data_IF_910168077099
#
_entry.id   IF_910168077099
#
_cell.length_a   1.000
_cell.length_b   1.000
_cell.length_c   1.000
_cell.angle_alpha   90.00
_cell.angle_beta   90.00
_cell.angle_gamma   90.00
#
_symmetry.space_group_name_H-M   'P 1'
#
loop_
_entity.id
_entity.type
_entity.pdbx_description
1 polymer ?
#
# COMPACT_ATOMS: atom_id res chain seq x y z
N UNK A 1 50.14 63.82 -68.01
CA UNK A 1 49.66 62.71 -67.70
C UNK A 1 50.34 61.61 -67.28
N UNK A 2 49.84 61.27 -65.84
CA UNK A 2 50.34 60.34 -65.06
C UNK A 2 49.64 60.37 -63.70
N UNK A 3 48.85 59.51 -63.59
CA UNK A 3 48.18 59.22 -62.21
C UNK A 3 48.88 58.35 -61.35
N UNK A 4 48.82 58.81 -60.18
CA UNK A 4 49.93 58.35 -58.79
C UNK A 4 48.52 57.89 -57.86
N UNK A 5 48.37 56.29 -57.91
CA UNK A 5 47.69 55.97 -57.06
C UNK A 5 48.23 55.85 -56.19
N UNK A 6 47.76 56.41 -54.75
CA UNK A 6 48.06 56.02 -53.02
C UNK A 6 47.26 54.93 -52.51
N UNK A 7 48.34 53.76 -52.38
CA UNK A 7 47.35 52.41 -51.80
C UNK A 7 47.28 53.24 -50.09
N UNK A 8 46.11 53.27 -49.47
CA UNK A 8 45.86 53.31 -48.04
C UNK A 8 46.14 51.64 -47.79
N UNK A 9 46.88 51.47 -46.48
CA UNK A 9 46.53 50.18 -46.12
C UNK A 9 46.09 50.33 -44.93
N UNK A 10 44.81 49.93 -45.08
CA UNK A 10 44.34 50.15 -43.62
C UNK A 10 44.28 48.56 -42.73
N UNK A 11 45.30 48.58 -41.78
CA UNK A 11 44.54 47.61 -41.05
C UNK A 11 43.53 47.43 -39.85
N UNK A 12 42.92 46.30 -40.43
CA UNK A 12 41.86 45.89 -39.94
C UNK A 12 42.41 45.00 -38.47
N UNK A 13 42.49 45.62 -37.78
CA UNK A 13 42.06 44.60 -35.91
C UNK A 13 40.82 43.75 -35.93
N UNK A 14 41.15 42.95 -36.28
CA UNK A 14 40.08 41.87 -35.90
C UNK A 14 40.23 41.32 -34.80
N UNK A 15 38.94 42.05 -33.69
CA UNK A 15 39.08 41.55 -32.06
C UNK A 15 38.10 40.30 -32.28
N UNK A 16 38.38 39.36 -31.72
CA UNK A 16 37.78 38.41 -31.87
C UNK A 16 37.39 38.33 -30.33
N UNK A 17 35.98 39.14 -30.27
CA UNK A 17 34.95 38.41 -29.21
C UNK A 17 34.47 36.68 -29.66
N UNK A 18 35.33 36.26 -28.42
CA UNK A 18 35.14 34.88 -28.19
C UNK A 18 33.67 35.05 -26.93
N UNK A 19 32.57 35.64 -27.41
CA UNK A 19 31.45 35.40 -26.68
C UNK A 19 31.47 33.64 -26.04
N UNK A 20 31.42 34.03 -24.79
CA UNK A 20 31.47 32.37 -24.05
C UNK A 20 30.25 32.55 -24.05
N UNK A 21 29.19 31.88 -24.73
CA UNK A 21 27.75 31.26 -24.81
C UNK A 21 27.48 30.25 -23.68
N UNK A 22 27.77 31.32 -22.46
CA UNK A 22 27.10 29.91 -21.09
C UNK A 22 25.39 29.72 -21.53
N UNK A 23 25.33 28.68 -22.40
CA UNK A 23 24.04 28.01 -21.87
C UNK A 23 23.67 27.82 -21.26
N UNK A 24 22.95 28.98 -21.32
CA UNK A 24 21.68 28.76 -19.61
C UNK A 24 21.60 27.58 -19.86
N UNK A 25 21.52 26.52 -18.96
CA UNK A 25 20.36 25.63 -19.43
C UNK A 25 19.29 26.01 -19.27
N UNK A 26 18.29 25.59 -20.29
CA UNK A 26 16.94 25.82 -19.86
C UNK A 26 16.41 25.38 -18.99
N UNK A 27 16.12 26.58 -17.44
CA UNK A 27 15.27 25.44 -16.80
C UNK A 27 13.78 24.77 -17.32
N UNK A 28 13.81 23.36 -17.41
CA UNK A 28 12.94 23.12 -17.87
C UNK A 28 11.35 22.61 -17.11
N UNK A 29 11.99 22.82 -15.69
CA UNK A 29 10.67 23.35 -14.93
C UNK A 29 10.97 21.86 -13.87
N UNK A 30 12.14 20.86 -13.97
CA UNK A 30 12.13 19.65 -13.16
C UNK A 30 12.88 19.92 -12.12
N UNK A 31 12.61 19.42 -10.63
CA UNK A 31 12.98 19.73 -9.76
C UNK A 31 14.81 18.86 -10.16
N UNK A 32 15.98 19.41 -9.84
CA UNK A 32 17.05 19.32 -9.85
C UNK A 32 17.44 18.43 -8.31
N UNK A 33 16.85 19.22 -7.20
CA UNK A 33 17.62 18.41 -6.15
C UNK A 33 17.30 17.16 -5.70
N UNK A 34 15.77 16.75 -6.14
CA UNK A 34 15.52 15.17 -5.64
C UNK A 34 14.97 14.88 -6.64
N UNK A 35 15.23 13.06 -6.66
CA UNK A 35 14.94 11.99 -7.76
C UNK A 35 14.16 10.90 -6.91
N UNK A 36 12.96 10.58 -7.20
CA UNK A 36 12.19 9.60 -6.29
C UNK A 36 12.58 8.39 -7.19
N UNK A 37 12.84 7.55 -6.28
CA UNK A 37 12.95 5.59 -6.65
C UNK A 37 11.92 5.24 -5.93
N UNK A 38 11.17 4.18 -6.27
CA UNK A 38 10.30 3.47 -5.96
C UNK A 38 10.77 1.55 -6.41
N UNK A 39 11.33 1.08 -4.99
CA UNK A 39 11.79 -0.59 -5.12
C UNK A 39 11.03 -0.83 -4.50
N UNK A 40 10.35 -2.41 -5.72
CA UNK A 40 8.87 -3.15 -5.00
C UNK A 40 9.67 -4.58 -4.49
N UNK A 41 8.88 -4.76 -3.14
CA UNK A 41 9.80 -5.62 -2.43
C UNK A 41 10.26 -6.97 -3.23
N UNK A 42 8.64 -7.62 -3.80
CA UNK A 42 8.99 -8.75 -4.99
C UNK A 42 7.83 -8.79 -5.92
N UNK A 43 6.33 -8.05 -4.84
CA UNK A 43 5.78 -7.93 -5.77
C UNK A 43 5.35 -6.90 -7.45
N UNK A 44 4.19 -7.13 -8.19
CA UNK A 44 4.01 -6.33 -9.58
C UNK A 44 3.75 -4.91 -9.09
N UNK A 45 3.76 -3.97 -9.86
CA UNK A 45 3.18 -2.53 -9.84
C UNK A 45 1.49 -2.69 -10.60
N UNK A 46 1.43 -3.99 -10.72
CA UNK A 46 0.02 -4.21 -11.18
C UNK A 46 -0.75 -5.10 -10.85
N UNK A 47 -0.46 -5.32 -9.17
CA UNK A 47 -1.12 -6.34 -8.10
C UNK A 47 -2.57 -5.25 -7.63
N UNK A 48 -3.15 -4.47 -8.38
CA UNK A 48 -4.29 -4.24 -8.17
C UNK A 48 -4.48 -3.41 -6.37
N UNK A 49 -3.06 -3.58 -5.85
CA UNK A 49 -3.34 -3.86 -4.30
C UNK A 49 -1.94 -2.81 -3.75
N UNK A 50 -1.45 -3.30 -3.10
CA UNK A 50 -0.06 -2.81 -2.13
C UNK A 50 0.59 -2.45 -2.88
N UNK A 51 1.46 -2.96 -3.79
CA UNK A 51 2.37 -2.24 -4.73
C UNK A 51 1.83 -1.33 -5.82
N UNK A 52 1.07 -1.53 -6.14
CA UNK A 52 0.31 -0.38 -7.38
C UNK A 52 -0.14 0.64 -6.78
N UNK A 53 -0.95 0.72 -5.44
CA UNK A 53 -1.54 1.67 -5.12
C UNK A 53 -0.05 2.74 -4.48
N UNK A 54 1.02 2.18 -3.94
CA UNK A 54 2.09 2.56 -3.97
C UNK A 54 2.60 3.68 -4.69
N UNK A 55 2.80 2.25 -6.23
CA UNK A 55 3.48 3.21 -7.20
C UNK A 55 2.61 4.54 -7.74
N UNK A 56 1.78 4.36 -8.47
CA UNK A 56 0.70 5.28 -8.37
C UNK A 56 0.46 6.14 -7.48
N UNK A 57 0.67 6.52 -6.82
CA UNK A 57 0.67 7.39 -5.48
C UNK A 57 2.11 7.87 -5.57
N UNK A 58 2.96 7.60 -6.14
CA UNK A 58 4.12 7.95 -5.90
C UNK A 58 4.38 8.40 -7.25
N UNK A 59 3.99 8.07 -8.14
CA UNK A 59 4.22 8.38 -9.41
C UNK A 59 3.42 9.59 -9.69
N UNK A 60 2.26 9.71 -9.79
CA UNK A 60 1.52 10.94 -10.00
C UNK A 60 1.92 12.03 -8.53
N UNK A 61 2.48 11.93 -7.92
CA UNK A 61 2.81 12.87 -6.93
C UNK A 61 3.79 13.57 -7.98
N UNK A 62 5.29 12.63 -7.87
CA UNK A 62 6.07 13.19 -8.58
C UNK A 62 6.18 14.25 -10.08
N UNK A 63 5.21 13.70 -10.63
CA UNK A 63 4.87 13.67 -12.26
C UNK A 63 3.69 15.35 -11.68
N UNK A 64 3.09 16.13 -10.76
CA UNK A 64 2.52 16.86 -10.44
C UNK A 64 3.75 17.72 -9.85
N UNK A 65 4.92 17.28 -8.99
CA UNK A 65 5.48 18.32 -8.38
C UNK A 65 6.27 18.78 -9.43
N UNK A 66 6.76 18.13 -10.92
CA UNK A 66 8.04 17.93 -11.82
C UNK A 66 8.94 17.23 -11.11
N UNK A 67 9.07 16.17 -10.26
CA UNK A 67 10.07 15.26 -9.58
C UNK A 67 10.17 14.24 -10.63
N UNK A 68 11.64 13.65 -10.81
CA UNK A 68 11.83 12.85 -11.57
C UNK A 68 11.33 11.41 -11.19
N UNK A 69 11.02 10.34 -11.29
CA UNK A 69 10.70 9.00 -10.91
C UNK A 69 10.98 7.88 -11.47
N UNK A 70 11.25 6.83 -11.46
CA UNK A 70 11.72 5.52 -10.89
C UNK A 70 10.74 4.88 -10.34
N UNK A 71 10.96 3.45 -10.93
CA UNK A 71 10.52 2.40 -9.90
C UNK A 71 11.78 1.12 -10.52
N UNK A 72 11.91 0.56 -9.29
CA UNK A 72 12.87 -0.94 -9.45
C UNK A 72 12.09 -2.27 -8.81
N UNK A 73 12.43 -3.23 -9.92
CA UNK A 73 11.46 -4.07 -8.99
C UNK A 73 12.92 -5.47 -9.08
N UNK A 74 13.10 -6.52 -7.35
CA UNK A 74 14.16 -6.83 -7.52
C UNK A 74 14.23 -8.17 -8.72
N UNK A 75 15.37 -8.57 -9.28
CA UNK A 75 15.42 -9.89 -9.61
C UNK A 75 14.62 -10.96 -8.85
N UNK A 76 14.78 -11.09 -7.60
CA UNK A 76 14.14 -12.30 -7.09
C UNK A 76 13.59 -11.40 -5.39
N UNK A 77 12.88 -12.54 -4.48
CA UNK A 77 12.43 -12.38 -3.17
C UNK A 77 13.64 -12.71 -2.36
N UNK A 78 14.75 -11.99 -2.37
CA UNK A 78 15.82 -11.76 -1.58
C UNK A 78 16.23 -10.80 -1.19
N UNK A 79 17.20 -10.70 0.38
CA UNK A 79 17.71 -9.29 0.53
C UNK A 79 18.28 -9.16 0.09
N UNK A 80 19.09 -9.84 -0.62
CA UNK A 80 20.39 -8.93 -1.58
C UNK A 80 19.70 -8.63 -3.10
N UNK A 81 18.98 -9.05 -3.43
CA UNK A 81 18.53 -8.15 -4.54
C UNK A 81 17.81 -7.10 -4.68
N UNK A 82 16.82 -6.98 -3.41
CA UNK A 82 16.53 -5.96 -2.12
C UNK A 82 17.71 -4.41 -2.54
N UNK A 83 18.50 -5.24 -2.19
CA UNK A 83 19.80 -4.25 -1.48
C UNK A 83 20.30 -3.88 -3.19
N UNK A 84 20.70 -4.86 -3.81
CA UNK A 84 21.00 -4.35 -4.83
C UNK A 84 20.60 -3.38 -5.73
N UNK A 85 18.94 -3.48 -5.71
CA UNK A 85 17.97 -2.75 -6.75
C UNK A 85 17.65 -1.41 -5.68
N UNK A 86 18.28 -1.31 -4.43
CA UNK A 86 18.06 -0.01 -4.08
C UNK A 86 19.54 0.63 -3.72
N UNK A 87 20.90 0.12 -3.78
CA UNK A 87 22.46 0.59 -4.48
C UNK A 87 21.78 1.31 -5.75
N UNK A 88 21.62 0.64 -6.66
CA UNK A 88 21.46 0.43 -8.04
C UNK A 88 20.62 2.05 -8.19
N UNK A 89 19.43 2.51 -7.73
CA UNK A 89 18.72 3.32 -7.47
C UNK A 89 19.29 4.82 -6.91
N UNK A 90 19.75 4.27 -5.95
CA UNK A 90 21.51 5.52 -5.16
C UNK A 90 22.40 6.17 -6.33
N UNK A 91 22.92 4.80 -6.55
CA UNK A 91 24.15 5.05 -8.12
C UNK A 91 23.48 5.81 -9.01
N UNK A 92 22.45 5.94 -9.67
CA UNK A 92 21.76 6.91 -10.39
C UNK A 92 21.32 7.86 -10.31
N UNK A 93 21.31 8.27 -9.04
CA UNK A 93 21.48 9.78 -8.41
C UNK A 93 19.64 9.92 -7.78
N UNK A 94 19.26 9.00 -7.53
CA UNK A 94 17.76 8.64 -6.73
C UNK A 94 18.49 9.08 -5.50
N UNK A 95 17.67 10.08 -4.58
CA UNK A 95 17.92 10.45 -3.03
C UNK A 95 16.59 10.63 -2.41
N UNK A 96 15.76 10.14 -2.56
CA UNK A 96 14.13 9.53 -2.52
C UNK A 96 13.77 8.28 -2.85
N UNK A 97 14.06 7.34 -1.53
CA UNK A 97 13.99 5.75 -2.03
C UNK A 97 12.81 5.58 -1.06
N UNK A 98 11.06 5.01 -1.61
CA UNK A 98 9.56 4.29 -1.59
C UNK A 98 10.40 2.91 -1.44
N UNK A 99 9.81 2.62 -0.26
CA UNK A 99 9.96 1.14 -0.29
C UNK A 99 8.87 0.63 0.78
N UNK A 100 7.94 -0.47 -0.30
CA UNK A 100 6.88 -0.93 0.04
C UNK A 100 6.73 -2.29 0.69
N UNK A 101 7.08 -2.65 1.78
CA UNK A 101 6.75 -3.66 2.26
C UNK A 101 7.82 -4.39 3.45
N UNK A 102 7.05 -4.82 4.21
CA UNK A 102 7.77 -5.32 5.51
C UNK A 102 9.49 -6.05 5.48
N UNK A 103 9.61 -6.52 4.45
CA UNK A 103 10.76 -7.27 3.47
C UNK A 103 11.62 -6.24 3.21
N UNK A 104 11.59 -5.44 3.81
CA UNK A 104 12.54 -4.18 3.52
C UNK A 104 13.25 -3.44 4.53
N UNK A 105 13.22 -3.67 6.02
CA UNK A 105 13.83 -3.61 7.14
C UNK A 105 15.32 -4.54 7.47
N UNK A 106 15.85 -5.86 6.22
CA UNK A 106 17.27 -6.06 5.85
C UNK A 106 18.15 -4.97 5.23
N UNK A 107 17.25 -4.57 4.30
CA UNK A 107 17.90 -3.62 2.81
C UNK A 107 17.83 -2.29 3.53
N UNK A 108 17.06 -1.62 4.79
CA UNK A 108 16.65 -0.45 5.73
C UNK A 108 18.18 -0.47 6.26
N UNK A 109 18.50 -1.43 6.82
CA UNK A 109 19.84 -1.74 8.08
C UNK A 109 20.84 -1.72 7.15
N UNK A 110 21.34 -2.27 5.83
CA UNK A 110 22.40 -2.58 5.25
C UNK A 110 23.11 -0.85 4.28
N UNK A 111 21.55 -0.26 4.28
CA UNK A 111 21.88 0.91 2.86
C UNK A 111 22.10 2.16 3.55
N UNK A 112 21.12 2.26 4.83
CA UNK A 112 20.58 3.56 5.09
C UNK A 112 21.56 4.35 6.03
N UNK A 113 22.55 4.16 6.96
CA UNK A 113 23.35 4.40 7.98
C UNK A 113 24.11 4.91 6.35
N UNK A 114 24.51 4.09 5.68
CA UNK A 114 25.85 3.99 4.77
C UNK A 114 25.51 5.29 3.94
N UNK A 115 24.57 6.04 3.60
CA UNK A 115 23.96 6.71 2.38
C UNK A 115 22.94 7.84 3.14
N UNK A 116 23.44 8.94 4.14
CA UNK A 116 23.29 9.50 5.28
C UNK A 116 22.12 10.72 4.26
N UNK A 117 22.66 10.92 3.30
CA UNK A 117 21.82 12.34 2.13
C UNK A 117 20.84 11.72 1.31
N UNK A 118 20.10 10.19 1.29
CA UNK A 118 19.41 9.75 1.14
C UNK A 118 18.12 9.51 1.65
N UNK A 119 17.42 9.79 1.71
CA UNK A 119 15.95 9.51 2.82
C UNK A 119 14.67 8.10 1.58
N UNK A 120 14.66 7.24 3.18
CA UNK A 120 13.75 6.34 2.72
C UNK A 120 12.90 6.28 3.45
N UNK A 121 11.71 5.96 2.58
CA UNK A 121 10.68 6.34 3.10
C UNK A 121 9.70 4.65 2.89
N UNK A 122 9.52 3.62 3.87
CA UNK A 122 8.77 2.34 4.09
C UNK A 122 7.80 2.81 4.60
N UNK A 123 7.08 1.78 3.98
CA UNK A 123 5.50 1.36 4.31
C UNK A 123 5.40 -0.47 5.01
N UNK A 124 4.62 -0.75 5.84
CA UNK A 124 4.35 -1.64 6.60
C UNK A 124 6.07 -2.04 7.39
N UNK A 125 6.85 -1.59 7.19
CA UNK A 125 8.09 -1.57 8.47
C UNK A 125 7.92 -1.24 9.95
N UNK A 126 8.01 -1.95 10.87
CA UNK A 126 7.44 -2.05 12.17
C UNK A 126 8.98 -2.02 12.38
N UNK A 127 9.14 -1.78 13.67
CA UNK A 127 10.11 -1.86 15.18
C UNK A 127 10.40 -3.28 15.22
N UNK A 128 9.83 -3.87 15.23
CA UNK A 128 9.93 -5.73 15.37
C UNK A 128 10.51 -6.30 14.17
N UNK A 129 10.68 -5.90 12.88
CA UNK A 129 11.20 -6.03 11.52
C UNK A 129 12.40 -6.04 11.57
N UNK A 130 13.09 -5.08 12.85
CA UNK A 130 14.63 -4.52 12.60
C UNK A 130 15.10 -5.91 13.65
N UNK A 131 16.85 -5.55 13.98
CA UNK A 131 17.21 -6.38 14.60
C UNK A 131 16.63 -5.74 15.96
N UNK A 132 17.04 -6.29 17.43
CA UNK A 132 16.43 -5.68 18.55
C UNK A 132 17.41 -4.34 19.19
N UNK A 133 18.50 -4.41 18.54
CA UNK A 133 19.36 -3.52 18.76
C UNK A 133 19.68 -2.28 17.77
N UNK A 134 18.79 -2.39 16.77
CA UNK A 134 19.10 -1.56 15.30
C UNK A 134 18.36 -0.24 16.13
N UNK A 135 19.25 0.80 16.01
CA UNK A 135 18.75 1.98 16.02
C UNK A 135 18.02 3.06 14.66
N UNK A 136 17.06 3.77 14.40
CA UNK A 136 16.62 4.23 13.28
C UNK A 136 17.93 4.96 12.52
N UNK A 137 18.57 5.35 11.35
CA UNK A 137 18.74 6.21 10.75
C UNK A 137 18.18 7.68 10.99
N UNK A 138 18.35 8.81 10.97
CA UNK A 138 17.94 9.91 10.95
C UNK A 138 17.64 9.98 9.68
N UNK A 139 17.60 9.48 8.63
CA UNK A 139 17.07 9.43 7.27
C UNK A 139 16.10 8.73 6.75
N UNK A 140 15.20 7.92 7.84
CA UNK A 140 14.56 6.57 7.71
C UNK A 140 13.13 6.94 8.12
N UNK A 141 12.18 6.83 7.60
CA UNK A 141 11.22 7.26 7.68
C UNK A 141 9.85 5.68 7.37
N UNK A 142 9.33 4.97 8.48
CA UNK A 142 9.12 3.85 8.60
C UNK A 142 7.27 4.10 8.88
N UNK A 143 6.11 3.42 7.66
CA UNK A 143 4.77 3.64 8.37
C UNK A 143 4.26 1.96 8.57
N UNK A 144 3.79 2.24 9.70
CA UNK A 144 2.91 1.03 9.64
C UNK A 144 1.38 1.21 10.15
N UNK A 145 0.12 0.34 9.85
CA UNK A 145 -1.42 0.74 9.95
C UNK A 145 -1.98 -0.16 10.74
N UNK A 146 -3.15 0.44 11.55
CA UNK A 146 -3.96 -0.09 12.01
C UNK A 146 -4.98 -1.00 11.47
N UNK A 147 -4.29 -2.04 10.15
CA UNK A 147 -5.67 -3.12 9.50
C UNK A 147 -6.40 -3.56 9.95
N UNK A 148 -5.96 -4.03 11.81
CA UNK A 148 -7.03 -4.36 12.51
C UNK A 148 -8.61 -3.39 12.40
N UNK A 149 -8.59 -2.22 12.55
CA UNK A 149 -9.71 -1.47 12.39
C UNK A 149 -10.49 -1.73 11.13
N UNK A 150 -9.31 -1.48 9.64
CA UNK A 150 -9.94 -1.82 8.16
C UNK A 150 -10.57 -2.77 8.78
N UNK A 151 -10.15 -4.27 9.09
CA UNK A 151 -10.15 -6.04 8.84
C UNK A 151 -11.73 -5.77 9.93
N UNK A 152 -12.03 -5.12 10.88
CA UNK A 152 -13.14 -4.96 11.98
C UNK A 152 -13.98 -3.79 11.23
N UNK A 153 -13.92 -2.84 10.48
CA UNK A 153 -14.97 -2.26 9.50
C UNK A 153 -15.67 -3.26 8.82
N UNK A 154 -14.59 -3.80 7.85
CA UNK A 154 -15.11 -4.65 6.88
C UNK A 154 -15.99 -5.87 7.59
N UNK A 155 -15.72 -6.34 8.50
CA UNK A 155 -16.01 -7.54 9.01
C UNK A 155 -17.27 -7.35 9.68
N UNK A 156 -17.77 -6.24 10.01
CA UNK A 156 -18.77 -6.21 10.94
C UNK A 156 -19.85 -5.60 10.13
N UNK A 157 -19.29 -4.75 8.98
CA UNK A 157 -20.39 -4.34 8.04
C UNK A 157 -20.78 -5.50 6.98
N UNK A 158 -19.82 -6.51 6.64
CA UNK A 158 -20.14 -7.57 5.80
C UNK A 158 -21.88 -8.54 6.63
N UNK A 159 -21.09 -8.28 7.78
CA UNK A 159 -22.44 -8.80 9.23
C UNK A 159 -23.84 -8.30 9.01
N UNK A 160 -23.73 -7.21 9.27
CA UNK A 160 -24.92 -6.01 9.29
C UNK A 160 -25.25 -6.31 7.83
N UNK A 161 -24.67 -6.14 7.16
CA UNK A 161 -25.54 -6.31 5.79
C UNK A 161 -26.84 -8.18 5.25
N UNK A 162 -25.71 -8.63 6.35
CA UNK A 162 -26.74 -9.93 6.31
C UNK A 162 -26.12 -11.10 6.22
N UNK A 163 -24.88 -11.30 5.58
CA UNK A 163 -23.83 -11.97 5.17
C UNK A 163 -23.75 -13.14 6.54
N UNK A 164 -23.87 -14.75 6.62
CA UNK A 164 -23.49 -15.30 8.26
C UNK A 164 -22.52 -16.55 7.68
N UNK A 165 -22.26 -16.88 6.54
CA UNK A 165 -21.23 -17.75 6.23
C UNK A 165 -19.74 -17.10 5.28
N UNK A 166 -18.83 -16.81 6.34
CA UNK A 166 -17.68 -15.84 5.63
C UNK A 166 -16.33 -16.73 5.63
N UNK A 167 -15.89 -15.86 4.85
CA UNK A 167 -14.14 -16.74 4.55
C UNK A 167 -13.50 -15.48 5.00
N UNK A 168 -12.10 -15.47 5.14
CA UNK A 168 -11.12 -14.91 5.30
C UNK A 168 -9.97 -15.67 4.72
N UNK A 169 -9.50 -15.32 3.51
CA UNK A 169 -8.24 -15.81 2.55
C UNK A 169 -6.96 -15.11 2.93
N UNK A 170 -6.13 -14.73 3.57
CA UNK A 170 -4.86 -13.96 3.60
C UNK A 170 -3.85 -14.50 2.73
N UNK A 171 -3.04 -13.83 2.28
CA UNK A 171 -1.89 -13.92 1.76
C UNK A 171 -1.19 -14.72 2.60
N UNK A 172 0.41 -13.86 3.03
CA UNK A 172 1.35 -14.77 3.51
C UNK A 172 1.08 -14.15 5.09
N UNK A 173 1.03 -14.85 5.85
CA UNK A 173 1.12 -15.09 7.31
C UNK A 173 1.40 -13.41 8.35
N UNK A 174 2.01 -12.57 7.35
CA UNK A 174 2.70 -11.02 7.39
C UNK A 174 2.01 -10.59 8.76
N UNK A 175 2.75 -9.48 9.17
CA UNK A 175 1.78 -8.34 10.68
C UNK A 175 0.78 -7.78 9.84
N UNK A 176 0.72 -7.11 8.69
CA UNK A 176 -0.44 -6.48 7.92
C UNK A 176 -1.37 -7.59 7.89
N UNK A 177 -1.49 -8.89 7.00
CA UNK A 177 -2.04 -9.94 6.63
C UNK A 177 -3.01 -10.07 8.08
N UNK A 178 -1.99 -10.59 9.63
CA UNK A 178 -2.42 -10.68 10.38
C UNK A 178 -3.74 -10.05 11.27
N UNK A 179 -3.16 -8.96 11.06
CA UNK A 179 -3.88 -7.35 11.39
C UNK A 179 -5.27 -7.49 10.95
N UNK A 180 -5.02 -7.42 9.63
CA UNK A 180 -6.49 -7.06 8.68
C UNK A 180 -7.89 -8.26 9.10
N UNK A 181 -6.89 -9.67 9.35
CA UNK A 181 -7.21 -11.02 9.32
C UNK A 181 -8.07 -11.42 11.16
N UNK A 182 -7.44 -10.58 11.68
CA UNK A 182 -7.75 -10.72 13.49
C UNK A 182 -8.59 -9.48 13.52
N UNK A 183 -9.07 -8.37 12.68
CA UNK A 183 -9.84 -7.50 12.97
C UNK A 183 -11.11 -7.84 12.24
N UNK A 184 -11.10 -8.58 11.26
CA UNK A 184 -11.93 -8.91 10.29
C UNK A 184 -13.25 -9.29 11.39
N UNK A 185 -12.41 -11.24 11.70
CA UNK A 185 -12.79 -11.89 12.85
C UNK A 185 -13.68 -11.50 14.00
N UNK A 186 -12.71 -10.31 14.39
CA UNK A 186 -13.58 -9.55 15.83
C UNK A 186 -14.74 -8.71 15.19
N UNK A 187 -14.49 -7.87 14.14
CA UNK A 187 -15.57 -7.19 13.69
C UNK A 187 -16.88 -8.52 13.33
N UNK A 188 -16.80 -9.08 12.38
CA UNK A 188 -18.06 -10.14 12.37
C UNK A 188 -18.86 -10.64 13.69
N UNK A 189 -17.64 -10.87 14.69
CA UNK A 189 -18.15 -11.25 15.87
C UNK A 189 -19.57 -10.77 17.02
N UNK A 190 -18.93 -8.87 16.60
CA UNK A 190 -19.04 -8.10 17.09
C UNK A 190 -20.75 -7.71 16.68
N UNK A 191 -20.79 -7.90 15.13
CA UNK A 191 -22.02 -7.42 14.90
C UNK A 191 -22.78 -8.82 14.90
N UNK A 192 -22.50 -10.17 14.68
CA UNK A 192 -23.33 -11.26 14.82
C UNK A 192 -23.95 -11.08 16.33
N UNK A 193 -23.36 -10.51 17.72
CA UNK A 193 -23.70 -10.46 18.90
C UNK A 193 -24.55 -9.62 18.59
N UNK A 194 -24.42 -8.62 18.31
CA UNK A 194 -25.45 -7.51 18.33
C UNK A 194 -26.40 -7.42 17.85
N UNK A 195 -26.44 -8.34 16.59
CA UNK A 195 -28.10 -8.84 16.11
C UNK A 195 -28.63 -10.23 16.37
N UNK A 196 -27.99 -11.28 17.46
CA UNK A 196 -27.97 -12.37 17.79
C UNK A 196 -28.19 -13.31 16.40
N UNK A 197 -26.86 -13.05 15.54
CA UNK A 197 -27.01 -13.82 14.33
C UNK A 197 -25.81 -15.20 14.61
N UNK A 198 -26.23 -16.25 14.61
CA UNK A 198 -25.15 -17.21 14.27
C UNK A 198 -24.89 -17.11 12.74
N UNK A 199 -23.30 -16.99 12.95
CA UNK A 199 -22.08 -16.90 11.64
C UNK A 199 -21.29 -18.09 12.06
N UNK A 200 -20.72 -18.51 10.58
CA UNK A 200 -19.34 -18.98 10.37
C UNK A 200 -18.54 -18.22 9.75
N UNK A 201 -16.98 -18.80 9.99
CA UNK A 201 -16.04 -18.02 9.68
C UNK A 201 -14.67 -19.40 9.16
N UNK A 202 -14.38 -19.56 7.77
CA UNK A 202 -13.26 -20.31 7.33
C UNK A 202 -12.46 -19.29 7.20
N UNK A 203 -10.94 -19.81 7.91
CA UNK A 203 -10.02 -18.99 7.80
C UNK A 203 -8.70 -19.62 7.83
N UNK A 204 -8.25 -18.46 6.55
CA UNK A 204 -6.77 -19.56 6.10
C UNK A 204 -5.98 -18.60 5.36
N UNK A 205 -4.78 -18.88 5.05
CA UNK A 205 -3.94 -18.05 4.20
C UNK A 205 -2.89 -18.95 3.24
N UNK A 206 -2.90 -18.29 1.63
CA UNK A 206 -2.44 -19.03 0.72
C UNK A 206 -0.90 -19.26 0.90
N UNK A 207 0.04 -18.22 1.55
CA UNK A 207 1.20 -18.63 1.70
C UNK A 207 2.01 -17.22 0.51
N UNK A 208 1.81 -17.22 -0.29
CA UNK A 208 1.81 -15.96 -1.71
C UNK A 208 0.32 -15.25 -1.71
N UNK A 209 1.12 -13.94 -2.14
CA UNK A 209 0.24 -12.77 -2.65
C UNK A 209 -0.50 -12.89 -4.00
N UNK A 210 -0.56 -14.17 -4.98
CA UNK A 210 -0.75 -14.02 -5.51
C UNK A 210 -2.28 -15.52 -5.87
N UNK A 211 -3.07 -14.89 -6.89
CA UNK A 211 -4.16 -16.23 -6.99
C UNK A 211 -3.51 -17.60 -7.95
N UNK A 212 -3.73 -18.75 -8.27
CA UNK A 212 -3.21 -19.92 -8.46
C UNK A 212 -4.83 -20.64 -8.68
N UNK A 213 -4.26 -21.41 -9.56
CA UNK A 213 -5.49 -22.58 -9.69
C UNK A 213 -5.88 -23.70 -8.23
N UNK A 214 -4.64 -24.16 -7.24
CA UNK A 214 -4.68 -24.50 -6.16
C UNK A 214 -5.61 -23.68 -5.18
N UNK A 215 -5.36 -22.15 -4.78
CA UNK A 215 -6.44 -21.52 -4.50
C UNK A 215 -7.63 -21.35 -4.96
N UNK A 216 -7.87 -21.41 -6.02
CA UNK A 216 -9.26 -21.21 -6.41
C UNK A 216 -9.84 -22.75 -6.25
N UNK A 217 -9.11 -23.63 -6.08
CA UNK A 217 -9.90 -25.26 -6.42
C UNK A 217 -10.33 -24.82 -4.55
N UNK A 218 -9.69 -24.30 -3.40
CA UNK A 218 -9.73 -24.15 -2.21
C UNK A 218 -11.26 -23.38 -1.87
N UNK A 219 -11.20 -22.46 -2.59
CA UNK A 219 -12.12 -21.11 -2.87
C UNK A 219 -13.54 -22.15 -3.32
N UNK A 220 -13.49 -22.70 -4.40
CA UNK A 220 -14.26 -23.79 -5.08
C UNK A 220 -15.49 -24.29 -3.87
N UNK A 221 -14.45 -25.16 -3.09
CA UNK A 221 -15.25 -25.90 -2.31
C UNK A 221 -15.54 -24.58 -1.00
N UNK A 222 -14.98 -23.58 -0.95
CA UNK A 222 -15.96 -22.64 0.37
C UNK A 222 -16.87 -22.32 0.16
N UNK A 223 -17.39 -21.48 -1.25
CA UNK A 223 -18.16 -21.19 -2.06
C UNK A 223 -18.96 -22.13 -1.68
N UNK A 224 -19.27 -23.60 -2.35
CA UNK A 224 -19.83 -25.14 -3.04
C UNK A 224 -20.19 -25.27 -1.50
N UNK A 225 -19.62 -25.04 -0.10
CA UNK A 225 -20.18 -25.47 1.12
C UNK A 225 -20.79 -24.27 1.87
N UNK A 226 -21.25 -23.35 1.07
CA UNK A 226 -22.44 -22.36 1.05
C UNK A 226 -21.85 -20.97 1.81
N UNK A 227 -20.64 -20.68 1.75
CA UNK A 227 -19.69 -19.34 2.20
C UNK A 227 -20.24 -18.77 1.43
N UNK A 228 -20.48 -17.36 1.94
CA UNK A 228 -21.40 -15.90 0.76
C UNK A 228 -20.48 -15.25 0.85
N UNK A 229 -19.52 -14.88 1.36
CA UNK A 229 -18.51 -13.85 1.08
C UNK A 229 -17.22 -13.87 1.56
N UNK A 230 -15.76 -13.63 0.99
CA UNK A 230 -14.91 -14.12 1.39
C UNK A 230 -13.97 -12.39 1.11
N UNK A 231 -13.16 -12.33 2.58
CA UNK A 231 -12.56 -11.33 2.61
C UNK A 231 -10.94 -11.75 1.83
N UNK A 232 -10.80 -11.51 0.81
CA UNK A 232 -9.29 -11.70 -0.25
C UNK A 232 -8.09 -10.99 0.36
N UNK A 233 -7.42 -10.85 1.19
CA UNK A 233 -6.65 -10.20 2.41
C UNK A 233 -5.02 -10.29 1.37
N UNK A 234 -4.53 -9.73 0.24
CA UNK A 234 -2.84 -9.89 0.33
C UNK A 234 -2.90 -9.74 -1.06
N UNK A 235 -2.53 -8.60 -2.18
CA UNK A 235 -2.04 -8.41 -3.55
C UNK A 235 -2.86 -9.10 -4.53
N UNK A 236 -2.69 -10.34 -5.25
CA UNK A 236 -4.09 -10.70 -6.19
C UNK A 236 -4.25 -12.20 -6.07
N UNK A 237 -4.35 -12.06 -4.41
CA UNK A 237 -4.77 -13.27 -4.37
C UNK A 237 -7.02 -13.67 -4.54
N UNK A 238 -7.21 -12.27 -4.76
CA UNK A 238 -8.05 -11.93 -4.61
C UNK A 238 -9.05 -12.68 -5.70
N UNK A 239 -7.98 -12.72 -6.96
CA UNK A 239 -8.25 -13.13 -8.53
C UNK A 239 -8.81 -14.48 -7.97
N UNK A 240 -8.25 -15.69 -7.47
CA UNK A 240 -8.72 -16.96 -6.79
C UNK A 240 -9.91 -16.76 -5.94
N UNK A 241 -10.47 -15.87 -5.05
CA UNK A 241 -11.64 -16.08 -4.76
C UNK A 241 -12.39 -15.07 -5.63
N UNK A 242 -12.67 -14.79 -6.58
CA UNK A 242 -13.56 -14.17 -7.48
C UNK A 242 -13.52 -15.01 -8.59
N UNK A 243 -12.91 -15.89 -9.20
CA UNK A 243 -12.93 -17.15 -9.90
C UNK A 243 -14.34 -17.86 -9.37
N UNK A 244 -13.58 -18.45 -8.28
CA UNK A 244 -14.38 -19.02 -6.89
C UNK A 244 -15.84 -18.66 -7.33
N UNK A 245 -16.07 -17.42 -6.76
CA UNK A 245 -17.13 -16.13 -5.78
C UNK A 245 -18.38 -16.47 -7.82
N UNK A 246 -17.77 -15.63 -8.85
CA UNK A 246 -18.23 -16.23 -9.80
C UNK A 246 -18.74 -17.51 -10.26
N UNK A 247 -18.89 -18.59 -9.97
CA UNK A 247 -19.69 -19.71 -10.06
C UNK A 247 -20.82 -19.80 -9.13
N UNK A 248 -20.36 -19.59 -8.13
CA UNK A 248 -21.57 -19.69 -7.19
C UNK A 248 -22.53 -17.91 -6.71
N UNK A 249 -22.26 -17.20 -7.42
CA UNK A 249 -22.82 -15.71 -7.37
C UNK A 249 -22.46 -15.15 -5.97
N UNK A 250 -21.55 -15.88 -5.26
CA UNK A 250 -20.60 -15.49 -3.86
C UNK A 250 -20.14 -13.96 -4.13
N UNK A 251 -19.62 -13.54 -3.17
CA UNK A 251 -19.12 -12.10 -2.55
C UNK A 251 -17.51 -12.22 -2.76
N UNK A 252 -17.27 -11.13 -2.47
CA UNK A 252 -15.49 -10.81 -2.05
C UNK A 252 -15.39 -9.11 -1.75
N UNK A 253 -15.11 -8.82 -0.45
CA UNK A 253 -14.52 -7.96 0.31
C UNK A 253 -12.76 -8.00 -0.53
N UNK A 254 -12.56 -6.45 -1.06
CA UNK A 254 -11.01 -6.48 -1.46
C UNK A 254 -10.36 -5.58 -0.30
N UNK A 255 -8.95 -5.82 -0.41
CA UNK A 255 -7.85 -5.05 0.03
C UNK A 255 -7.39 -3.91 -0.33
N UNK A 256 -6.56 -3.34 0.72
CA UNK A 256 -5.51 -2.06 0.38
C UNK A 256 -6.19 -0.70 -0.47
N UNK A 257 -6.82 -1.14 -1.76
CA UNK A 257 -7.43 0.11 -2.62
C UNK A 257 -9.03 -0.34 -2.58
N UNK A 258 -9.65 0.54 -3.26
CA UNK A 258 -10.86 -0.13 -3.51
C UNK A 258 -11.17 -0.66 -4.95
N UNK A 259 -10.91 -1.95 -4.54
CA UNK A 259 -10.53 -3.34 -5.37
C UNK A 259 -12.47 -3.49 -6.24
N UNK A 260 -13.20 -2.51 -5.98
CA UNK A 260 -14.58 -3.01 -6.85
C UNK A 260 -14.56 -2.75 -7.81
N UNK A 261 -13.68 -1.80 -8.77
CA UNK A 261 -13.30 -0.54 -10.29
C UNK A 261 -12.89 -2.24 -10.34
N UNK A 262 -12.38 -3.36 -9.99
CA UNK A 262 -11.60 -3.93 -11.17
C UNK A 262 -12.00 -5.42 -10.78
N UNK A 263 -12.78 -5.73 -9.66
CA UNK A 263 -13.56 -6.96 -9.45
C UNK A 263 -14.85 -6.64 -9.73
N UNK A 264 -15.69 -5.94 -9.82
CA UNK A 264 -16.77 -5.62 -10.19
C UNK A 264 -16.50 -5.85 -12.24
N UNK A 265 -15.58 -5.17 -12.55
CA UNK A 265 -15.61 -4.98 -14.46
C UNK A 265 -15.46 -6.62 -14.56
N UNK A 266 -14.27 -6.84 -13.91
CA UNK A 266 -13.22 -8.49 -14.42
C UNK A 266 -14.13 -9.26 -14.47
N UNK A 267 -15.32 -9.23 -13.14
CA UNK A 267 -16.00 -10.97 -12.93
C UNK A 267 -17.67 -10.88 -12.96
N UNK A 268 -17.90 -10.18 -12.27
CA UNK A 268 -19.17 -9.63 -11.61
C UNK A 268 -19.67 -8.22 -10.93
N UNK A 269 -20.78 -7.59 -11.71
CA UNK A 269 -21.33 -6.93 -11.43
C UNK A 269 -21.72 -7.01 -9.96
N UNK A 270 -21.55 -6.39 -8.68
CA UNK A 270 -21.90 -6.41 -7.41
C UNK A 270 -21.20 -7.47 -6.47
N UNK A 271 -20.23 -8.35 -7.43
CA UNK A 271 -19.15 -9.45 -6.38
C UNK A 271 -18.55 -8.64 -5.32
N UNK A 272 -18.32 -7.29 -5.66
CA UNK A 272 -16.84 -6.55 -4.86
C UNK A 272 -18.41 -6.04 -3.80
N UNK A 273 -17.94 -6.50 -2.71
CA UNK A 273 -19.29 -5.83 -1.67
C UNK A 273 -18.47 -4.57 -0.59
N UNK A 274 -17.37 -4.82 -0.47
CA UNK A 274 -16.39 -3.11 -0.13
C UNK A 274 -14.87 -3.53 -0.22
N UNK A 275 -13.95 -2.85 0.23
CA UNK A 275 -12.47 -2.98 0.42
C UNK A 275 -12.32 -2.91 1.74
N UNK A 276 -11.46 -3.40 2.40
CA UNK A 276 -10.80 -3.01 3.55
C UNK A 276 -9.46 -2.18 3.48
N UNK A 277 -9.29 -0.76 3.22
CA UNK A 277 -8.07 0.06 2.21
C UNK A 277 -7.35 0.19 3.62
N UNK A 278 -6.16 0.50 2.94
CA UNK A 278 -5.01 1.21 3.82
C UNK A 278 -4.29 2.33 3.05
N UNK A 279 -4.20 3.54 3.60
CA UNK A 279 -3.73 4.71 2.99
C UNK A 279 -2.23 5.12 2.41
N UNK A 280 -2.10 3.93 1.29
CA UNK A 280 -0.74 4.08 0.86
C UNK A 280 -0.22 5.12 0.29
N UNK A 281 -1.25 5.45 -1.07
CA UNK A 281 -0.92 6.52 -1.56
C UNK A 281 -0.72 7.79 -0.92
N UNK A 282 -1.79 8.24 -0.04
CA UNK A 282 -1.74 9.11 0.94
C UNK A 282 -0.30 9.57 1.68
N UNK A 283 -0.23 8.18 2.31
CA UNK A 283 1.72 8.16 3.22
C UNK A 283 2.18 8.38 2.48
N UNK A 284 2.45 8.06 1.40
CA UNK A 284 4.13 8.52 0.57
C UNK A 284 3.50 9.57 -0.21
N UNK A 285 2.42 10.48 -0.73
CA UNK A 285 2.30 12.24 -1.32
C UNK A 285 2.62 12.65 0.26
N UNK A 286 2.42 12.60 1.20
CA UNK A 286 2.36 12.72 2.86
C UNK A 286 3.82 13.24 2.90
N UNK A 287 4.78 12.25 2.58
CA UNK A 287 6.06 11.91 2.89
C UNK A 287 6.73 12.90 1.96
N UNK A 288 6.15 12.46 0.91
CA UNK A 288 7.30 13.30 -0.74
C UNK A 288 7.07 14.81 -0.39
N UNK A 289 5.79 15.18 0.15
CA UNK A 289 5.43 16.84 0.62
C UNK A 289 6.30 17.48 1.59
N UNK A 290 6.66 16.22 2.94
CA UNK A 290 7.03 16.54 3.89
C UNK A 290 8.56 17.12 3.33
N UNK A 291 9.29 16.26 2.61
CA UNK A 291 10.63 15.91 2.21
C UNK A 291 10.91 16.45 2.06
N UNK A 292 10.37 17.13 0.40
CA UNK A 292 10.64 17.42 -0.67
C UNK A 292 10.48 19.13 -1.19
N UNK A 293 9.09 19.11 -0.48
CA UNK A 293 8.45 20.46 -0.91
C UNK A 293 8.59 21.80 0.64
N UNK A 294 8.60 20.80 1.94
CA UNK A 294 8.68 21.41 3.22
C UNK A 294 10.13 21.38 3.51
N UNK A 295 10.83 20.30 3.64
CA UNK A 295 12.44 20.60 3.78
C UNK A 295 12.28 19.60 5.23
N UNK A 296 10.99 18.91 5.66
CA UNK A 296 11.16 18.64 6.98
C UNK A 296 11.07 17.21 7.10
N UNK A 297 11.81 16.52 6.81
CA UNK A 297 11.90 14.70 6.93
C UNK A 297 11.47 14.54 8.87
N UNK A 298 10.93 13.81 8.96
CA UNK A 298 11.03 13.25 10.41
C UNK A 298 11.60 11.51 10.21
N UNK A 299 12.02 11.14 10.93
CA UNK A 299 12.88 9.78 11.25
C UNK A 299 11.99 9.52 12.51
N UNK A 300 11.00 8.32 11.96
CA UNK A 300 10.00 7.69 13.04
C UNK A 300 9.56 6.35 12.48
N UNK A 301 9.10 5.68 13.31
CA UNK A 301 8.03 4.32 12.87
C UNK A 301 7.26 5.24 13.50
N UNK A 302 5.71 5.35 12.62
CA UNK A 302 4.71 6.16 12.84
C UNK A 302 3.76 4.91 12.37
N UNK A 303 2.81 4.49 13.23
CA UNK A 303 1.27 3.94 13.31
C UNK A 303 0.20 4.43 13.00
N UNK A 304 -0.64 4.21 11.82
CA UNK A 304 -1.21 5.30 10.91
C UNK A 304 -2.57 4.46 11.23
N UNK A 305 -3.93 5.28 11.40
CA UNK A 305 -4.77 4.95 11.61
C UNK A 305 -6.44 5.68 11.52
N UNK A 306 -7.47 5.90 12.26
CA UNK A 306 -8.04 6.91 12.21
C UNK A 306 -7.56 8.08 12.65
N UNK A 307 -8.01 9.10 11.55
CA UNK A 307 -7.47 10.60 12.30
C UNK A 307 -8.54 11.25 12.31
N UNK A 308 -10.15 10.69 12.29
CA UNK A 308 -11.07 11.80 12.14
C UNK A 308 -12.07 10.64 11.98
N UNK A 309 -13.31 11.10 13.17
CA UNK A 309 -14.76 10.74 13.43
C UNK A 309 -15.31 10.93 12.27
N UNK A 310 -15.68 12.13 11.64
CA UNK A 310 -16.94 12.09 10.42
C UNK A 310 -16.23 12.64 9.31
N UNK A 311 -14.44 12.85 8.85
CA UNK A 311 -14.11 12.84 7.45
C UNK A 311 -13.45 11.71 7.15
N UNK A 312 -14.45 10.63 6.69
CA UNK A 312 -13.95 9.27 6.18
C UNK A 312 -13.07 9.17 5.64
N UNK A 313 -12.91 10.07 4.79
CA UNK A 313 -11.88 10.23 3.60
C UNK A 313 -10.62 10.26 4.03
N UNK A 314 -9.90 11.30 5.04
CA UNK A 314 -8.94 11.44 5.79
C UNK A 314 -8.44 10.10 6.53
N UNK A 315 -9.04 9.69 6.68
CA UNK A 315 -8.21 8.29 7.28
C UNK A 315 -7.39 7.13 6.21
N UNK A 316 -6.62 7.04 7.47
CA UNK A 316 -5.61 6.10 6.33
C UNK A 316 -6.11 4.72 6.59
N UNK A 317 -7.12 4.09 7.56
CA UNK A 317 -7.73 2.57 6.98
C UNK A 317 -8.94 3.24 7.34
N UNK A 318 -9.82 2.60 6.33
CA UNK A 318 -11.07 2.98 5.91
C UNK A 318 -12.45 2.04 4.72
N UNK A 319 -13.18 1.80 4.75
CA UNK A 319 -13.95 1.70 3.57
C UNK A 319 -14.23 2.50 2.82
N UNK A 320 -14.01 2.27 1.53
CA UNK A 320 -14.86 3.14 0.23
C UNK A 320 -15.97 3.57 0.74
N UNK A 321 -16.78 4.97 0.45
CA UNK A 321 -17.06 5.30 0.60
C UNK A 321 -18.49 5.63 -0.62
N UNK A 322 -17.43 5.95 -1.71
CA UNK A 322 -17.80 6.50 -3.10
C UNK A 322 -18.12 5.11 -4.25
N UNK A 323 -18.22 4.12 -3.72
CA UNK A 323 -18.44 2.54 -4.46
C UNK A 323 -19.68 2.06 -3.45
N UNK A 324 -19.88 2.43 -2.52
CA UNK A 324 -20.63 1.67 -1.53
C UNK A 324 -22.18 1.09 -2.26
N UNK A 325 -22.22 -0.05 -2.15
CA UNK A 325 -22.95 -1.04 -2.72
C UNK A 325 -24.15 -1.47 -1.27
N UNK A 326 -23.76 -1.45 -0.49
CA UNK A 326 -24.35 -2.40 1.30
C UNK A 326 -25.73 -1.54 1.40
N UNK A 327 -26.55 -1.99 1.28
CA UNK A 327 -28.01 -1.43 1.34
C UNK A 327 -28.70 -2.09 2.83
N UNK A 328 -28.47 -2.87 3.60
CA UNK A 328 -28.85 -2.92 4.87
C UNK A 328 -28.09 -2.09 6.18
N UNK A 329 -26.54 -1.96 5.67
CA UNK A 329 -25.35 -1.40 6.19
C UNK A 329 -25.58 -0.20 5.53
N UNK A 330 -25.68 1.22 6.80
CA UNK A 330 -25.30 2.68 5.57
C UNK A 330 -24.19 3.05 5.69
N UNK A 331 -23.98 3.62 4.73
CA UNK A 331 -22.73 4.60 5.22
C UNK A 331 -22.92 5.53 6.52
N UNK A 332 -24.13 5.98 7.08
CA UNK A 332 -24.21 6.50 7.97
C UNK A 332 -23.86 5.11 9.32
N UNK A 333 -24.36 4.43 8.98
CA UNK A 333 -23.81 3.39 9.88
C UNK A 333 -22.72 3.49 10.20
N UNK A 334 -22.11 3.20 8.68
CA UNK A 334 -20.50 3.01 8.74
C UNK A 334 -20.42 4.40 9.68
N UNK A 335 -20.21 5.65 9.30
CA UNK A 335 -20.15 6.59 9.77
C UNK A 335 -20.19 6.33 11.54
N UNK A 336 -21.13 6.12 11.93
CA UNK A 336 -21.51 5.98 13.52
C UNK A 336 -20.50 4.89 13.81
N UNK A 337 -19.80 3.74 13.18
CA UNK A 337 -18.53 2.77 13.84
C UNK A 337 -17.48 3.26 13.62
N UNK A 338 -17.08 4.23 12.68
CA UNK A 338 -15.72 5.02 12.72
C UNK A 338 -15.44 5.91 13.85
N UNK A 339 -17.26 6.47 14.21
CA UNK A 339 -16.88 7.17 15.55
C UNK A 339 -16.79 6.52 16.54
N UNK A 340 -17.49 5.56 16.92
CA UNK A 340 -17.51 4.84 18.09
C UNK A 340 -15.36 4.43 17.96
N UNK A 341 -15.18 3.45 16.56
CA UNK A 341 -13.37 3.07 17.33
C UNK A 341 -12.65 4.32 17.25
N UNK A 342 -12.49 5.66 16.86
CA UNK A 342 -11.79 6.73 16.33
C UNK A 342 -11.71 7.24 17.81
N UNK A 343 -13.25 7.41 18.66
CA UNK A 343 -13.63 8.05 20.33
C UNK A 343 -12.86 6.55 21.18
N UNK A 344 -12.24 5.29 20.60
CA UNK A 344 -11.87 4.16 21.42
C UNK A 344 -13.52 3.43 22.39
N UNK A 345 -14.19 3.53 22.14
CA UNK A 345 -15.16 2.95 22.68
C UNK A 345 -15.45 1.75 22.52
N UNK A 346 -15.20 1.25 20.94
CA UNK A 346 -14.73 -0.21 20.48
C UNK A 346 -13.28 -0.01 20.76
N UNK A 347 -12.47 -1.32 21.28
CA UNK A 347 -11.58 -1.47 20.75
C UNK A 347 -10.64 -2.79 20.14
N UNK A 348 -10.58 -3.13 19.14
CA UNK A 348 -9.90 -3.98 18.29
C UNK A 348 -9.01 -4.13 18.96
N UNK A 349 -8.23 -5.63 19.44
CA UNK A 349 -7.25 -6.50 19.86
C UNK A 349 -6.40 -6.64 18.37
N UNK A 350 -4.49 -6.18 18.22
CA UNK A 350 -3.98 -6.38 17.58
C UNK A 350 -3.04 -7.82 17.27
N UNK A 351 -2.36 -8.65 16.30
CA UNK A 351 -1.87 -9.17 16.59
C UNK A 351 -0.53 -9.05 15.72
N UNK A 352 0.43 -9.97 15.08
CA UNK A 352 1.60 -9.69 14.42
C UNK A 352 2.00 -10.50 13.69
N UNK A 353 1.52 -11.98 14.63
CA UNK A 353 1.52 -13.19 14.22
C UNK A 353 0.65 -14.22 13.97
N UNK A 354 0.31 -15.09 13.39
CA UNK A 354 -0.85 -15.93 13.07
C UNK A 354 -1.49 -16.36 14.38
N UNK A 355 -0.15 -17.05 15.45
CA UNK A 355 -0.11 -18.04 16.76
C UNK A 355 -0.23 -16.70 17.98
N UNK A 356 -0.13 -15.43 17.46
CA UNK A 356 -0.94 -14.41 18.63
C UNK A 356 -2.23 -14.31 18.68
N UNK A 357 -3.15 -14.56 17.65
CA UNK A 357 -4.56 -14.98 17.28
C UNK A 357 -5.33 -15.70 17.88
N UNK A 358 -6.12 -14.96 19.37
CA UNK A 358 -6.64 -15.57 19.53
C UNK A 358 -8.08 -16.46 19.30
N UNK A 359 -8.32 -17.08 18.74
CA UNK A 359 -9.80 -18.01 17.82
C UNK A 359 -10.50 -17.99 19.02
N UNK A 360 -9.92 -18.88 20.30
CA UNK A 360 -10.87 -19.11 21.30
C UNK A 360 -11.90 -18.13 21.80
N UNK A 361 -11.43 -16.78 21.84
CA UNK A 361 -12.47 -15.64 21.93
C UNK A 361 -13.50 -15.12 21.19
N UNK A 362 -13.28 -16.23 20.13
CA UNK A 362 -14.10 -15.94 18.82
C UNK A 362 -15.21 -17.23 18.48
N UNK A 363 -16.18 -16.92 19.28
CA UNK A 363 -16.53 -18.52 18.55
C UNK A 363 -17.22 -18.21 17.20
N UNK A 364 -17.22 -19.91 16.40
CA UNK A 364 -17.66 -19.95 15.41
C UNK A 364 -16.40 -19.36 14.17
N UNK A 365 -15.55 -19.38 14.45
CA UNK A 365 -14.38 -19.05 13.59
C UNK A 365 -13.61 -20.75 13.18
N UNK A 366 -13.59 -20.99 11.95
CA UNK A 366 -12.67 -22.52 11.74
C UNK A 366 -11.45 -22.25 11.00
N UNK A 367 -10.42 -21.66 11.68
CA UNK A 367 -9.34 -21.68 11.28
C UNK A 367 -8.47 -22.99 10.71
N UNK A 368 -7.82 -23.40 9.59
CA UNK A 368 -7.80 -23.96 8.43
C UNK A 368 -5.70 -23.77 8.26
N UNK A 369 -4.94 -23.44 8.87
CA UNK A 369 -3.93 -23.05 8.96
C UNK A 369 -3.62 -22.26 7.66
N UNK A 370 -2.26 -22.63 7.31
CA UNK A 370 -2.10 -22.14 5.40
C UNK A 370 -2.65 -23.73 4.56
N UNK A 371 -3.33 -23.30 2.98
CA UNK A 371 -4.02 -23.91 2.25
C UNK A 371 -2.90 -24.74 1.83
N UNK A 372 -1.34 -24.33 2.01
CA UNK A 372 -0.34 -25.31 0.96
C UNK A 372 0.46 -25.91 2.10
#
# INVERSE_FOLDING_TARGET
MKKVFFSLLAALLLVSLVACTTKEKENDGWNKDYKVAMVTDYGDITDQSFNQATYEGAKAWCEENKVHFTYKKPVSDSDADRIAATEKAIDEGYNVIVMPGYAFAPTIQEVAGKNPNVKFIALDVSKGDFAADYELPSNVYCAVYQEELAGYMAGYAAVKEGYKKLGFLGGMSVPAVVRFGYGFVQGCNAAATETNTTIEIKYAYAKQFFGDAEITAVMDTWYGDGVEVVFACGGGVYTSACEAAQKTNGKVIGVDTDQSYIINEKYAKGMCITSAMKGLAATVKTQLSKTILEGKFESKIETLGLVSATDLASNYVQLPTATWSMTKFTVEDYKTLVGKLYNKEITVKSATSADEVNFNEIPNVKYLGNLK
#
